data_IF_942303982355
#
_entry.id   IF_942303982355
#
_cell.length_a   1.000
_cell.length_b   1.000
_cell.length_c   1.000
_cell.angle_alpha   90.00
_cell.angle_beta   90.00
_cell.angle_gamma   90.00
#
_symmetry.space_group_name_H-M   'P 1'
#
loop_
_entity.id
_entity.type
_entity.pdbx_description
1 polymer ?
#
# COMPACT_ATOMS: atom_id res chain seq x y z
N UNK A 1 26.18 60.08 -9.06
CA UNK A 1 26.37 58.85 -8.60
C UNK A 1 25.47 58.92 -6.91
N UNK A 2 24.17 58.16 -6.98
CA UNK A 2 23.54 57.78 -5.52
C UNK A 2 22.31 57.32 -6.41
N UNK A 3 22.22 56.35 -6.89
CA UNK A 3 20.51 55.12 -7.01
C UNK A 3 20.73 53.87 -7.31
N UNK A 4 20.94 53.33 -6.64
CA UNK A 4 20.74 51.52 -6.63
C UNK A 4 20.99 50.79 -5.46
N UNK A 5 20.39 50.52 -4.48
CA UNK A 5 19.97 49.56 -3.53
C UNK A 5 18.88 48.92 -2.76
N UNK A 6 18.33 49.50 -3.19
CA UNK A 6 16.66 49.40 -2.26
C UNK A 6 15.34 47.79 -2.72
N UNK A 7 15.60 47.53 -3.92
CA UNK A 7 14.87 46.31 -4.76
C UNK A 7 14.98 44.89 -3.96
N UNK A 8 16.16 44.44 -2.93
CA UNK A 8 16.25 43.08 -2.91
C UNK A 8 15.75 42.88 -2.12
N UNK A 9 15.39 43.64 -0.96
CA UNK A 9 15.42 43.06 0.25
C UNK A 9 13.81 42.85 0.89
N UNK A 10 12.90 42.76 -0.19
CA UNK A 10 11.44 43.14 -0.21
C UNK A 10 10.92 41.51 -0.77
N UNK A 11 11.60 40.75 -1.19
CA UNK A 11 11.16 39.71 -2.08
C UNK A 11 11.60 38.15 -1.27
N UNK A 12 13.16 37.92 -0.13
CA UNK A 12 13.33 37.64 0.16
C UNK A 12 12.66 37.51 2.01
N UNK A 13 11.71 38.94 2.06
CA UNK A 13 10.75 38.70 3.01
C UNK A 13 9.75 38.18 3.25
N UNK A 14 8.87 38.69 1.88
CA UNK A 14 7.79 37.73 1.28
C UNK A 14 7.89 36.13 1.37
N UNK A 15 9.18 36.09 0.59
CA UNK A 15 8.91 34.71 0.23
C UNK A 15 9.70 33.37 1.72
N UNK A 16 9.77 34.46 3.03
CA UNK A 16 10.16 33.95 4.47
C UNK A 16 8.64 33.40 5.11
N UNK A 17 7.87 34.45 4.67
CA UNK A 17 6.61 34.91 5.30
C UNK A 17 5.62 33.92 4.79
N UNK A 18 5.38 33.50 3.95
CA UNK A 18 4.68 32.53 3.24
C UNK A 18 5.50 31.20 3.46
N UNK A 19 6.13 30.53 3.88
CA UNK A 19 7.34 29.45 4.54
C UNK A 19 6.72 28.94 5.86
N UNK A 20 6.89 30.29 6.56
CA UNK A 20 6.48 30.38 7.82
C UNK A 20 4.56 30.12 8.15
N UNK A 21 4.37 30.90 7.39
CA UNK A 21 2.84 30.21 7.14
C UNK A 21 2.46 29.12 6.69
N UNK A 22 2.67 28.12 5.93
CA UNK A 22 2.78 26.73 5.00
C UNK A 22 2.86 26.29 6.27
N UNK A 23 4.46 25.70 6.95
CA UNK A 23 4.81 25.39 8.22
C UNK A 23 3.79 25.32 9.45
N UNK A 24 3.48 27.06 9.68
CA UNK A 24 2.48 26.87 10.46
C UNK A 24 1.08 26.19 10.14
N UNK A 25 0.42 26.37 9.19
CA UNK A 25 -0.57 25.59 8.63
C UNK A 25 -0.43 24.13 8.63
N UNK A 26 0.98 23.95 8.04
CA UNK A 26 1.23 21.84 8.17
C UNK A 26 1.18 21.39 9.89
N UNK A 27 1.38 22.22 10.70
CA UNK A 27 1.45 21.74 12.12
C UNK A 27 0.20 21.84 12.26
N UNK A 28 -0.57 22.74 12.13
CA UNK A 28 -2.33 22.11 12.44
C UNK A 28 -2.74 21.64 11.89
N UNK A 29 -2.29 21.29 10.25
CA UNK A 29 -2.50 19.97 10.15
C UNK A 29 -2.40 18.60 10.02
N UNK A 30 -1.26 18.60 11.08
CA UNK A 30 -0.88 17.50 12.32
C UNK A 30 -1.91 16.96 12.87
N UNK A 31 -2.65 18.54 13.43
CA UNK A 31 -3.80 18.07 13.98
C UNK A 31 -5.46 18.07 13.47
N UNK A 32 -5.12 17.78 12.46
CA UNK A 32 -6.45 17.12 11.88
C UNK A 32 -7.05 16.01 13.15
N UNK A 33 -8.71 16.81 13.71
CA UNK A 33 -9.11 15.56 14.79
C UNK A 33 -9.07 14.40 14.37
N UNK A 34 -8.89 13.36 14.74
CA UNK A 34 -9.16 11.56 14.07
C UNK A 34 -10.78 11.82 13.96
N UNK A 35 -11.21 11.66 13.07
CA UNK A 35 -13.04 11.69 12.96
C UNK A 35 -13.46 10.55 14.02
N UNK A 36 -14.30 11.12 14.59
CA UNK A 36 -15.12 10.63 15.61
C UNK A 36 -15.80 9.23 15.60
N UNK A 37 -15.71 7.72 15.79
CA UNK A 37 -15.78 6.43 15.68
C UNK A 37 -16.90 6.45 16.01
N UNK A 38 -18.34 6.09 15.96
CA UNK A 38 -19.61 5.64 16.72
C UNK A 38 -20.07 4.27 16.76
N UNK A 39 -21.16 3.90 17.45
CA UNK A 39 -21.68 3.07 17.14
C UNK A 39 -22.14 2.37 15.50
N UNK A 40 -22.94 3.61 15.31
CA UNK A 40 -23.52 3.16 14.07
C UNK A 40 -22.34 3.05 13.07
N UNK A 41 -21.00 3.96 12.66
CA UNK A 41 -20.11 3.37 12.25
C UNK A 41 -19.18 1.94 12.05
N UNK A 42 -19.49 1.37 13.50
CA UNK A 42 -18.97 0.10 13.87
C UNK A 42 -20.08 -1.17 13.42
N UNK A 43 -21.24 -0.69 13.74
CA UNK A 43 -22.43 -1.71 13.24
C UNK A 43 -22.94 -1.91 12.07
N UNK A 44 -22.34 -0.74 10.96
CA UNK A 44 -23.01 -0.90 9.40
C UNK A 44 -22.40 -2.23 8.65
N UNK A 45 -23.34 -2.43 8.09
CA UNK A 45 -22.74 -3.85 7.29
C UNK A 45 -22.73 -3.28 5.63
N UNK A 46 -22.92 -1.86 5.44
CA UNK A 46 -22.65 -1.19 4.13
C UNK A 46 -20.80 -0.93 3.65
N UNK A 47 -20.33 -0.77 2.85
CA UNK A 47 -19.31 -0.54 2.27
C UNK A 47 -19.32 0.97 1.74
N UNK A 48 -19.41 2.21 2.90
CA UNK A 48 -19.62 3.28 3.05
C UNK A 48 -18.38 3.85 2.55
N UNK A 49 -17.96 4.51 1.21
CA UNK A 49 -16.44 5.45 1.50
C UNK A 49 -16.15 6.43 2.55
N UNK A 50 -17.84 7.48 3.28
CA UNK A 50 -17.22 8.05 4.38
C UNK A 50 -16.97 7.13 5.54
N UNK A 51 -17.07 6.25 5.70
CA UNK A 51 -17.31 5.57 6.82
C UNK A 51 -15.60 5.43 7.22
N UNK A 52 -15.51 6.37 8.72
CA UNK A 52 -13.86 6.30 8.73
C UNK A 52 -13.27 4.84 9.05
N UNK A 53 -13.98 4.09 9.86
CA UNK A 53 -13.28 2.40 9.65
C UNK A 53 -13.31 1.57 8.55
N UNK A 54 -13.33 2.73 7.65
CA UNK A 54 -12.67 1.87 6.01
C UNK A 54 -11.28 2.09 6.04
N UNK A 55 -11.21 0.42 5.53
CA UNK A 55 -9.46 0.00 5.62
C UNK A 55 -9.46 -0.60 4.05
N UNK A 56 -8.63 -0.43 3.20
CA UNK A 56 -7.98 -0.89 1.82
C UNK A 56 -6.63 -1.45 1.92
N UNK A 57 -6.64 -2.91 1.24
CA UNK A 57 -5.13 -2.92 1.26
C UNK A 57 -4.99 -2.90 -0.16
N UNK A 58 -4.11 -2.75 -0.62
CA UNK A 58 -3.40 -3.14 -1.79
C UNK A 58 -1.76 -3.96 -2.16
N UNK A 59 -2.10 -4.96 -2.58
CA UNK A 59 -0.88 -5.89 -2.77
C UNK A 59 -0.82 -6.22 -4.30
N UNK A 60 0.87 -6.30 -4.85
CA UNK A 60 1.54 -6.09 -5.58
C UNK A 60 2.33 -7.00 -5.83
N UNK A 61 2.36 -7.58 -6.92
CA UNK A 61 3.54 -8.83 -6.52
C UNK A 61 5.29 -8.29 -7.09
N UNK A 62 6.71 -8.52 -6.34
CA UNK A 62 7.60 -7.90 -6.55
C UNK A 62 8.24 -8.01 -7.76
N UNK A 63 8.09 -7.23 -8.87
CA UNK A 63 9.07 -7.49 -10.24
C UNK A 63 8.39 -8.86 -11.27
N UNK A 64 6.90 -9.05 -10.71
CA UNK A 64 6.05 -9.87 -11.11
C UNK A 64 6.63 -10.89 -12.41
N UNK A 65 6.80 -10.06 -13.69
CA UNK A 65 7.29 -11.31 -15.00
C UNK A 65 8.65 -12.10 -14.53
N UNK A 66 9.98 -11.39 -13.78
CA UNK A 66 11.08 -11.71 -13.47
C UNK A 66 10.98 -12.51 -12.55
N UNK A 67 9.82 -12.48 -12.10
CA UNK A 67 9.65 -13.63 -10.36
C UNK A 67 9.07 -14.95 -10.63
N UNK A 68 8.57 -14.55 -11.98
CA UNK A 68 8.03 -16.06 -12.66
C UNK A 68 9.04 -16.83 -13.85
N UNK A 69 9.67 -15.99 -14.60
CA UNK A 69 10.39 -16.51 -15.18
C UNK A 69 12.09 -16.98 -14.24
N UNK A 70 12.03 -16.51 -13.31
CA UNK A 70 13.02 -17.43 -12.21
C UNK A 70 12.31 -18.62 -11.76
N UNK A 71 11.33 -18.71 -11.15
CA UNK A 71 10.61 -19.90 -10.84
C UNK A 71 10.72 -20.93 -12.05
N UNK A 72 10.18 -20.14 -13.41
CA UNK A 72 10.04 -21.21 -14.72
C UNK A 72 11.44 -22.09 -14.44
N UNK A 73 12.58 -20.83 -14.69
CA UNK A 73 13.98 -21.72 -14.75
C UNK A 73 14.83 -22.00 -13.69
N UNK A 74 13.92 -22.19 -12.45
CA UNK A 74 14.51 -23.17 -11.26
C UNK A 74 15.32 -22.14 -10.60
N UNK A 75 15.74 -20.54 -10.91
CA UNK A 75 16.21 -19.91 -10.75
C UNK A 75 15.83 -18.79 -9.08
N UNK A 76 16.71 -18.93 -8.29
CA UNK A 76 16.67 -17.95 -6.90
C UNK A 76 16.46 -16.69 -7.42
N UNK A 77 15.41 -16.00 -7.63
CA UNK A 77 15.06 -14.23 -7.88
C UNK A 77 15.70 -13.56 -6.96
N UNK A 78 16.27 -13.75 -6.00
CA UNK A 78 16.65 -12.92 -4.79
C UNK A 78 18.06 -13.17 -4.78
N UNK A 79 18.80 -13.64 -5.14
CA UNK A 79 20.60 -13.97 -5.75
C UNK A 79 20.77 -13.93 -6.90
N UNK A 80 20.21 -14.01 -7.75
CA UNK A 80 20.35 -13.95 -9.67
C UNK A 80 20.06 -12.52 -9.89
N UNK A 81 20.34 -11.59 -10.69
CA UNK A 81 20.22 -10.86 -11.47
C UNK A 81 19.54 -11.14 -12.55
N UNK A 82 17.74 -10.47 -12.92
CA UNK A 82 17.16 -11.23 -14.15
C UNK A 82 16.30 -9.96 -14.79
N UNK A 83 16.84 -10.23 -16.19
CA UNK A 83 15.82 -9.32 -17.07
C UNK A 83 14.80 -9.52 -17.81
N UNK A 84 13.51 -9.32 -17.92
CA UNK A 84 12.66 -10.23 -18.70
C UNK A 84 12.65 -8.97 -20.16
N UNK A 85 12.55 -9.42 -20.93
CA UNK A 85 12.47 -8.99 -22.81
C UNK A 85 11.67 -8.95 -23.24
N UNK A 86 10.94 -8.31 -23.64
CA UNK A 86 9.77 -8.09 -25.07
C UNK A 86 10.67 -7.53 -26.24
N UNK A 87 10.80 -8.32 -27.46
CA UNK A 87 12.00 -7.44 -28.42
C UNK A 87 12.79 -7.30 -27.59
N UNK A 88 13.64 -6.32 -27.97
CA UNK A 88 14.98 -5.59 -27.25
C UNK A 88 14.72 -4.77 -26.21
N UNK A 89 13.17 -4.49 -26.25
CA UNK A 89 13.05 -3.78 -24.73
C UNK A 89 13.10 -4.35 -23.29
N UNK A 90 13.40 -3.57 -22.09
CA UNK A 90 13.37 -4.54 -20.79
C UNK A 90 12.13 -4.05 -20.21
N UNK A 91 11.27 -5.41 -20.23
CA UNK A 91 9.71 -4.87 -18.99
C UNK A 91 9.94 -5.59 -17.97
N UNK A 92 11.14 -5.94 -17.87
CA UNK A 92 11.07 -6.49 -16.16
C UNK A 92 12.21 -6.34 -15.72
N UNK A 93 12.56 -5.81 -14.60
CA UNK A 93 13.82 -6.07 -13.48
C UNK A 93 13.68 -6.37 -12.22
N UNK A 94 14.45 -8.00 -11.83
CA UNK A 94 14.07 -8.13 -10.22
C UNK A 94 15.11 -7.10 -9.46
N UNK A 95 15.00 -6.95 -8.06
CA UNK A 95 15.28 -6.61 -7.13
C UNK A 95 17.01 -6.29 -7.53
N UNK A 96 17.63 -7.87 -7.66
CA UNK A 96 19.37 -8.30 -7.84
C UNK A 96 19.43 -7.22 -8.65
N UNK A 97 19.31 -7.41 -10.07
CA UNK A 97 19.60 -6.14 -11.04
C UNK A 97 19.89 -5.27 -10.98
N UNK A 98 18.62 -4.56 -10.07
CA UNK A 98 18.28 -3.21 -9.74
C UNK A 98 19.65 -2.49 -9.16
N UNK A 99 20.00 -3.49 -8.15
CA UNK A 99 21.28 -3.01 -7.46
C UNK A 99 22.45 -2.50 -8.48
N UNK A 100 22.69 -2.81 -9.49
CA UNK A 100 23.50 -2.39 -10.64
C UNK A 100 22.93 -1.45 -11.40
N UNK A 101 21.87 -0.61 -10.60
CA UNK A 101 21.18 0.27 -11.88
C UNK A 101 20.69 0.13 -13.43
N UNK A 102 20.15 -1.19 -13.29
CA UNK A 102 19.36 -1.69 -14.26
C UNK A 102 17.69 -1.37 -14.25
N UNK A 103 17.78 -0.83 -14.97
CA UNK A 103 16.19 0.12 -15.37
C UNK A 103 15.61 -0.30 -15.95
N UNK A 104 13.64 -0.25 -16.10
CA UNK A 104 13.22 -0.90 -17.18
C UNK A 104 12.90 0.05 -18.60
N UNK A 105 13.35 1.80 -17.94
CA UNK A 105 12.72 2.73 -18.62
C UNK A 105 14.44 3.51 -19.01
N UNK A 106 15.17 3.36 -18.27
CA UNK A 106 16.53 4.06 -18.75
C UNK A 106 17.57 3.44 -18.81
N UNK A 107 17.57 2.71 -19.40
CA UNK A 107 18.51 1.49 -19.56
C UNK A 107 18.34 0.74 -20.64
N UNK A 108 19.31 0.68 -22.00
CA UNK A 108 19.31 -0.02 -23.17
C UNK A 108 20.02 -1.54 -22.81
N UNK A 109 19.49 -2.69 -23.48
CA UNK A 109 20.17 -3.56 -22.93
C UNK A 109 21.58 -3.81 -23.04
N UNK A 110 22.18 -3.21 -23.53
CA UNK A 110 23.79 -3.36 -24.05
C UNK A 110 24.54 -2.13 -22.46
N UNK A 111 23.51 -1.15 -22.27
CA UNK A 111 24.36 -0.94 -20.81
C UNK A 111 23.33 -1.74 -20.05
N UNK A 112 22.63 -2.33 -19.87
CA UNK A 112 22.13 -3.39 -18.96
C UNK A 112 23.37 -4.23 -18.08
N UNK A 113 23.96 -4.69 -19.52
CA UNK A 113 24.86 -6.15 -19.31
C UNK A 113 26.21 -5.55 -19.26
N UNK A 114 26.73 -4.27 -19.44
CA UNK A 114 27.57 -3.59 -19.45
C UNK A 114 27.73 -3.06 -17.53
N UNK A 115 26.48 -2.63 -16.81
CA UNK A 115 26.38 -2.88 -15.25
C UNK A 115 26.08 -4.06 -15.14
N UNK A 116 26.08 -4.82 -14.95
CA UNK A 116 25.73 -6.21 -14.73
C UNK A 116 26.24 -7.66 -15.35
N UNK A 117 27.32 -7.51 -15.61
CA UNK A 117 27.90 -8.87 -16.33
C UNK A 117 27.08 -10.38 -16.32
N UNK A 118 26.98 -10.73 -15.39
CA UNK A 118 26.36 -11.66 -14.67
C UNK A 118 24.48 -11.69 -15.32
N UNK A 119 23.86 -10.77 -15.85
CA UNK A 119 22.64 -10.57 -15.85
C UNK A 119 21.83 -11.79 -16.73
N UNK A 120 20.94 -12.37 -16.16
CA UNK A 120 20.16 -13.27 -17.10
C UNK A 120 19.21 -12.36 -17.93
N UNK A 121 19.22 -12.81 -19.31
CA UNK A 121 18.17 -12.11 -20.10
C UNK A 121 17.36 -13.45 -20.05
N UNK A 122 15.94 -13.21 -20.17
CA UNK A 122 14.44 -13.91 -20.80
C UNK A 122 13.93 -13.35 -21.62
N UNK A 123 13.70 -13.85 -23.04
CA UNK A 123 12.27 -13.11 -23.21
C UNK A 123 10.99 -13.72 -23.47
N UNK A 124 10.13 -13.09 -23.51
CA UNK A 124 8.87 -13.27 -23.01
C UNK A 124 8.43 -14.46 -24.25
N UNK A 125 7.85 -15.17 -23.78
CA UNK A 125 7.37 -16.48 -24.80
C UNK A 125 6.85 -16.21 -25.74
N UNK A 126 6.85 -16.31 -27.27
CA UNK A 126 6.19 -15.73 -28.59
C UNK A 126 5.88 -17.32 -29.45
N UNK A 127 4.54 -17.07 -30.30
CA UNK A 127 4.36 -17.84 -31.12
C UNK A 127 5.09 -17.65 -32.11
N UNK A 128 5.87 -18.60 -32.92
CA UNK A 128 6.58 -18.40 -34.44
C UNK A 128 6.05 -18.84 -35.35
N UNK A 129 6.34 -18.97 -36.78
CA UNK A 129 5.56 -19.42 -37.68
C UNK A 129 5.12 -21.33 -37.86
N UNK A 130 4.29 -21.41 -37.88
CA UNK A 130 3.46 -22.63 -37.66
C UNK A 130 3.35 -23.65 -35.98
N UNK A 131 3.82 -22.50 -35.06
CA UNK A 131 3.84 -22.80 -33.91
C UNK A 131 2.24 -23.55 -33.61
N UNK A 132 1.64 -24.11 -32.98
CA UNK A 132 0.79 -24.78 -32.06
C UNK A 132 0.69 -23.66 -30.79
N UNK A 133 1.69 -23.52 -30.19
CA UNK A 133 1.99 -23.30 -28.37
C UNK A 133 3.17 -22.20 -28.70
N UNK A 134 2.79 -21.20 -27.12
CA UNK A 134 4.08 -20.32 -27.17
C UNK A 134 5.11 -20.70 -26.91
N UNK A 135 6.30 -20.72 -26.78
CA UNK A 135 8.08 -21.03 -26.90
C UNK A 135 8.56 -19.82 -27.21
N UNK A 136 9.85 -20.21 -25.95
CA UNK A 136 10.96 -19.61 -25.85
C UNK A 136 12.03 -19.43 -27.14
N UNK A 137 12.05 -18.42 -27.17
CA UNK A 137 12.89 -17.84 -28.56
C UNK A 137 14.18 -17.06 -27.69
N UNK A 138 15.13 -17.53 -28.36
CA UNK A 138 16.24 -16.70 -27.47
C UNK A 138 16.37 -14.94 -28.19
N UNK A 139 16.14 -15.30 -29.74
CA UNK A 139 15.90 -13.67 -30.47
C UNK A 139 15.07 -13.98 -31.37
N UNK A 140 13.63 -13.81 -31.24
CA UNK A 140 12.30 -14.08 -31.60
C UNK A 140 12.12 -12.43 -32.88
N UNK A 141 12.03 -12.78 -34.06
CA UNK A 141 11.75 -11.58 -34.96
C UNK A 141 10.28 -11.15 -34.84
N UNK A 142 10.11 -9.87 -34.73
CA UNK A 142 8.59 -9.01 -34.29
C UNK A 142 8.08 -8.96 -35.08
N UNK A 143 8.51 -9.11 -36.52
CA UNK A 143 7.88 -9.70 -37.97
C UNK A 143 7.10 -10.81 -38.12
N UNK A 144 7.74 -11.52 -37.34
CA UNK A 144 7.16 -12.93 -37.86
C UNK A 144 6.66 -13.82 -36.79
N UNK A 145 6.69 -12.96 -35.13
CA UNK A 145 6.55 -13.88 -34.49
C UNK A 145 5.50 -13.03 -33.33
N UNK A 146 4.96 -13.63 -32.68
CA UNK A 146 3.45 -12.56 -31.47
C UNK A 146 3.99 -13.21 -30.11
N UNK A 147 4.10 -12.57 -29.61
CA UNK A 147 3.92 -12.65 -27.80
C UNK A 147 2.81 -12.98 -27.64
N UNK A 148 2.97 -13.77 -26.32
CA UNK A 148 1.93 -14.74 -25.68
C UNK A 148 2.32 -14.58 -23.96
N UNK A 149 1.64 -13.96 -23.08
CA UNK A 149 1.78 -13.57 -21.74
C UNK A 149 0.72 -14.71 -20.95
N UNK A 150 0.49 -16.01 -21.42
CA UNK A 150 -0.19 -16.90 -21.34
C UNK A 150 0.28 -17.54 -20.22
N UNK A 151 1.51 -17.72 -19.53
CA UNK A 151 2.51 -18.29 -18.56
C UNK A 151 2.13 -17.15 -17.48
N UNK A 152 1.91 -16.04 -17.67
CA UNK A 152 1.91 -15.04 -16.59
C UNK A 152 1.14 -14.97 -16.12
N UNK A 153 -0.66 -15.18 -17.08
CA UNK A 153 -1.77 -14.96 -16.57
C UNK A 153 -2.04 -16.18 -15.86
N UNK A 154 -1.35 -17.45 -16.65
CA UNK A 154 -1.66 -18.66 -15.08
C UNK A 154 -1.13 -17.84 -14.02
N UNK A 155 0.10 -18.09 -13.54
CA UNK A 155 0.93 -17.40 -12.34
C UNK A 155 0.11 -16.93 -11.72
N UNK A 156 -0.42 -15.66 -12.48
CA UNK A 156 -1.49 -14.84 -11.50
C UNK A 156 -2.53 -15.33 -11.09
N UNK A 157 -3.19 -16.32 -11.97
CA UNK A 157 -4.31 -17.02 -11.33
C UNK A 157 -4.30 -17.76 -9.97
N UNK A 158 -2.95 -18.28 -10.24
CA UNK A 158 -2.59 -19.52 -8.67
C UNK A 158 -2.41 -18.63 -7.49
N UNK A 159 -1.82 -17.09 -7.85
CA UNK A 159 -1.55 -15.77 -7.15
C UNK A 159 -3.25 -15.53 -6.38
N UNK A 160 -4.12 -15.34 -7.55
CA UNK A 160 -5.34 -14.75 -7.09
C UNK A 160 -6.67 -16.11 -6.67
N UNK A 161 -6.09 -17.41 -7.18
CA UNK A 161 -6.77 -18.58 -6.51
C UNK A 161 -5.91 -18.50 -4.70
N UNK A 162 -5.24 -17.76 -4.11
CA UNK A 162 -4.64 -17.75 -3.07
C UNK A 162 -4.94 -16.67 -2.04
N UNK A 163 -5.35 -15.19 -3.12
CA UNK A 163 -6.24 -14.42 -1.97
C UNK A 163 -7.75 -14.45 -2.00
N UNK A 164 -8.37 -15.36 -2.85
CA UNK A 164 -9.39 -15.82 -2.31
C UNK A 164 -9.87 -17.02 -1.76
N UNK A 165 -8.98 -17.78 -1.68
CA UNK A 165 -8.99 -18.76 -0.63
C UNK A 165 -8.45 -18.27 0.89
N UNK A 166 -7.65 -17.22 0.85
CA UNK A 166 -7.12 -16.75 2.42
C UNK A 166 -8.02 -15.28 2.60
N UNK A 167 -8.62 -14.89 2.09
CA UNK A 167 -9.75 -13.56 2.28
C UNK A 167 -11.15 -13.62 1.93
N UNK A 168 -11.47 -14.28 0.99
CA UNK A 168 -12.89 -14.82 0.82
C UNK A 168 -13.50 -15.89 1.39
N UNK A 169 -12.74 -16.79 2.03
CA UNK A 169 -13.07 -18.20 2.02
C UNK A 169 -12.44 -18.22 3.99
N UNK A 170 -13.47 -18.58 5.00
CA UNK A 170 -12.52 -18.61 6.63
C UNK A 170 -12.02 -19.67 6.77
N UNK A 171 -11.09 -20.43 5.92
CA UNK A 171 -10.44 -21.32 6.28
C UNK A 171 -8.78 -21.03 6.12
N UNK A 172 -8.55 -20.22 7.63
CA UNK A 172 -7.31 -20.24 8.11
C UNK A 172 -7.02 -21.28 8.67
N UNK A 173 -6.67 -22.72 8.72
CA UNK A 173 -5.76 -23.64 9.62
C UNK A 173 -5.30 -23.15 10.53
N UNK A 174 -5.34 -22.04 12.08
CA UNK A 174 -4.57 -21.52 12.34
C UNK A 174 -4.19 -23.08 13.42
N UNK A 175 -3.09 -23.64 12.77
CA UNK A 175 -2.03 -24.12 13.85
C UNK A 175 -0.40 -24.47 13.60
N UNK A 176 0.01 -24.08 12.52
CA UNK A 176 1.65 -23.77 12.16
C UNK A 176 2.10 -22.76 11.43
N UNK A 177 1.37 -21.82 11.90
CA UNK A 177 2.44 -20.69 11.46
C UNK A 177 3.35 -19.65 12.24
N UNK A 178 3.44 -20.98 13.42
CA UNK A 178 4.22 -20.05 14.89
C UNK A 178 5.91 -20.04 14.24
N UNK A 179 6.70 -20.90 12.82
CA UNK A 179 7.69 -21.23 12.80
C UNK A 179 7.87 -20.82 11.51
N UNK A 180 7.55 -20.32 10.41
CA UNK A 180 8.36 -19.58 9.48
C UNK A 180 7.75 -18.20 9.02
N UNK A 181 7.52 -17.79 9.88
CA UNK A 181 6.87 -15.96 9.67
C UNK A 181 8.16 -14.84 10.11
N UNK A 182 8.83 -15.68 10.89
CA UNK A 182 10.21 -14.65 11.33
C UNK A 182 11.11 -14.57 9.99
N UNK A 183 11.54 -15.20 9.01
CA UNK A 183 11.26 -14.50 7.81
C UNK A 183 11.27 -13.63 6.75
N UNK A 184 9.76 -12.87 6.71
CA UNK A 184 9.21 -12.33 7.13
C UNK A 184 8.34 -11.08 7.77
N UNK A 185 8.36 -11.15 9.07
CA UNK A 185 7.95 -10.51 10.55
C UNK A 185 9.80 -10.12 10.69
N UNK A 186 9.48 -8.64 11.17
CA UNK A 186 10.81 -8.38 11.86
C UNK A 186 10.91 -8.73 13.22
N UNK A 187 12.04 -9.40 13.95
CA UNK A 187 12.23 -10.00 15.32
C UNK A 187 11.13 -9.23 16.61
N UNK A 188 10.28 -10.21 17.28
CA UNK A 188 9.90 -9.59 17.96
C UNK A 188 8.49 -9.65 18.31
N UNK A 189 7.93 -9.95 16.84
CA UNK A 189 6.31 -9.85 16.47
C UNK A 189 5.57 -11.02 17.26
N UNK A 190 4.94 -10.61 17.73
CA UNK A 190 3.60 -11.84 18.17
C UNK A 190 2.41 -11.48 18.07
N UNK A 191 1.97 -12.42 17.70
CA UNK A 191 0.24 -12.18 17.31
C UNK A 191 -1.07 -12.11 18.29
N UNK A 192 -0.29 -11.94 19.39
CA UNK A 192 -1.14 -12.09 20.44
C UNK A 192 -2.32 -11.18 20.73
N UNK A 193 -2.21 -9.56 20.53
CA UNK A 193 -3.48 -8.88 20.87
C UNK A 193 -4.55 -8.79 19.72
N UNK A 194 -4.22 -9.18 18.59
CA UNK A 194 -5.52 -8.79 17.52
C UNK A 194 -5.76 -10.06 16.89
N UNK A 195 -5.25 -11.45 17.56
CA UNK A 195 -5.31 -12.51 16.60
C UNK A 195 -6.60 -13.72 17.56
N UNK A 196 -7.43 -13.96 17.44
CA UNK A 196 -8.32 -14.60 17.85
C UNK A 196 -9.22 -15.40 16.40
N UNK A 197 -9.43 -16.47 16.71
CA UNK A 197 -10.00 -17.73 16.38
C UNK A 197 -11.92 -17.30 16.03
N UNK A 198 -11.94 -16.69 15.01
CA UNK A 198 -13.14 -16.28 13.93
C UNK A 198 -13.38 -16.98 13.08
N UNK A 199 -14.60 -17.71 12.68
CA UNK A 199 -15.50 -18.39 12.07
C UNK A 199 -16.33 -16.96 11.30
N UNK A 200 -15.94 -16.43 10.07
CA UNK A 200 -17.08 -16.24 9.29
C UNK A 200 -17.63 -16.81 8.06
N UNK A 201 -18.49 -16.79 7.82
CA UNK A 201 -18.96 -17.79 6.15
C UNK A 201 -19.61 -16.61 5.49
N UNK A 202 -19.32 -15.19 5.71
CA UNK A 202 -19.91 -14.15 4.99
C UNK A 202 -18.63 -13.50 3.97
N UNK A 203 -19.40 -13.24 2.39
CA UNK A 203 -17.79 -12.52 2.10
C UNK A 203 -17.31 -11.19 2.49
N UNK A 204 -16.73 -10.75 3.62
CA UNK A 204 -16.61 -9.73 3.92
C UNK A 204 -15.47 -8.77 3.97
N UNK A 205 -14.57 -9.49 2.85
CA UNK A 205 -13.74 -8.70 1.94
C UNK A 205 -14.11 -8.65 0.61
N UNK A 206 -13.95 -7.28 -0.30
CA UNK A 206 -14.41 -7.12 -1.93
C UNK A 206 -12.90 -7.24 -2.28
N UNK A 207 -12.58 -8.47 -3.55
CA UNK A 207 -11.40 -8.46 -4.12
C UNK A 207 -12.10 -7.45 -5.48
N UNK A 208 -10.85 -6.82 -5.73
CA UNK A 208 -10.53 -6.01 -7.38
C UNK A 208 -9.26 -6.91 -7.29
N UNK A 209 -9.04 -7.47 -8.73
CA UNK A 209 -7.64 -7.88 -9.64
C UNK A 209 -8.01 -6.48 -10.61
N UNK A 210 -6.86 -5.32 -10.44
CA UNK A 210 -6.16 -4.35 -10.92
C UNK A 210 -5.89 -4.89 -12.50
N UNK A 211 -4.64 -5.57 -11.70
CA UNK A 211 -4.05 -6.34 -13.52
C UNK A 211 -3.31 -7.44 -13.13
N UNK A 212 -2.77 -8.21 -13.66
CA UNK A 212 -1.22 -9.17 -13.45
C UNK A 212 -1.04 -9.78 -12.18
N UNK A 213 -0.66 -8.47 -11.97
CA UNK A 213 0.50 -8.44 -10.48
C UNK A 213 -0.02 -7.73 -9.78
N UNK A 214 -1.37 -6.98 -9.47
CA UNK A 214 -1.98 -6.20 -8.62
C UNK A 214 -3.28 -6.21 -8.17
N UNK A 215 -3.26 -6.64 -6.91
CA UNK A 215 -5.01 -6.36 -6.51
C UNK A 215 -4.97 -5.45 -5.21
N UNK A 216 -6.65 -5.00 -5.38
CA UNK A 216 -7.22 -4.45 -3.57
C UNK A 216 -7.97 -5.45 -3.72
N UNK A 217 -8.43 -4.94 -2.16
CA UNK A 217 -8.98 -5.42 -0.93
C UNK A 217 -9.84 -4.40 -0.48
N UNK A 218 -11.20 -4.53 -0.04
CA UNK A 218 -12.16 -3.53 0.36
C UNK A 218 -12.35 -4.66 2.52
N UNK A 219 -11.38 -4.44 3.29
CA UNK A 219 -11.57 -5.02 4.50
C UNK A 219 -12.30 -4.44 5.42
N UNK A 220 -13.00 -3.40 5.11
CA UNK A 220 -13.73 -2.34 5.92
C UNK A 220 -14.68 -3.38 6.08
N UNK A 221 -15.50 -4.14 6.15
CA UNK A 221 -16.68 -4.89 6.74
C UNK A 221 -15.83 -6.34 7.78
N UNK A 222 -14.72 -6.23 7.00
CA UNK A 222 -14.08 -7.83 8.06
C UNK A 222 -13.46 -7.12 9.07
N UNK A 223 -12.76 -5.58 9.17
CA UNK A 223 -12.34 -5.67 9.95
C UNK A 223 -13.30 -5.00 11.30
N UNK A 224 -14.77 -4.36 11.07
CA UNK A 224 -15.84 -4.31 11.64
C UNK A 224 -16.08 -5.35 12.55
N UNK A 225 -16.17 -6.52 11.93
CA UNK A 225 -16.45 -7.79 12.11
C UNK A 225 -15.55 -8.35 13.24
N UNK A 226 -14.46 -8.23 12.64
CA UNK A 226 -12.84 -8.35 13.79
C UNK A 226 -13.08 -7.50 14.89
N UNK A 227 -13.75 -6.27 14.62
CA UNK A 227 -13.58 -5.53 15.94
C UNK A 227 -14.94 -6.03 17.19
N UNK A 228 -15.71 -6.51 16.84
CA UNK A 228 -17.01 -6.73 17.58
C UNK A 228 -16.45 -8.11 18.06
N UNK A 229 -16.10 -9.05 17.43
CA UNK A 229 -15.40 -10.02 17.47
C UNK A 229 -14.60 -10.37 18.66
N UNK A 230 -13.54 -9.28 19.03
CA UNK A 230 -12.42 -9.46 19.53
C UNK A 230 -12.93 -8.15 20.78
N UNK A 231 -14.13 -7.56 20.75
CA UNK A 231 -14.44 -6.57 21.61
C UNK A 231 -16.19 -6.27 21.97
N UNK A 232 -16.63 -8.06 22.69
CA UNK A 232 -17.90 -8.22 22.90
C UNK A 232 -18.74 -7.03 23.25
N UNK A 233 -18.16 -6.17 24.09
CA UNK A 233 -18.69 -5.14 24.47
C UNK A 233 -19.50 -4.03 23.89
N UNK A 234 -18.86 -4.08 22.47
CA UNK A 234 -19.68 -2.85 21.70
C UNK A 234 -20.56 -3.35 20.60
N UNK A 235 -20.97 -4.42 21.04
CA UNK A 235 -22.05 -4.85 20.62
C UNK A 235 -23.47 -4.74 21.10
N UNK A 236 -24.09 -3.87 20.78
CA UNK A 236 -25.11 -3.10 21.24
C UNK A 236 -26.21 -3.99 20.66
N UNK A 237 -26.10 -4.57 19.88
CA UNK A 237 -27.64 -4.82 18.42
C UNK A 237 -28.90 -5.57 19.72
N UNK A 238 -28.11 -6.20 20.38
CA UNK A 238 -29.74 -6.33 21.79
C UNK A 238 -30.04 -5.34 22.18
N UNK A 239 -28.78 -4.15 22.99
CA UNK A 239 -29.32 -3.35 23.68
C UNK A 239 -30.14 -2.28 22.89
N UNK A 240 -30.37 -2.30 21.57
CA UNK A 240 -30.90 -1.52 20.75
C UNK A 240 -32.67 -1.86 20.13
N UNK A 241 -32.78 -3.40 20.03
CA UNK A 241 -33.72 -3.76 20.46
C UNK A 241 -35.22 -3.14 21.10
N UNK A 242 -34.89 -3.19 22.39
CA UNK A 242 -35.59 -2.55 23.09
C UNK A 242 -35.91 -1.18 23.16
N UNK A 243 -35.05 -0.28 22.29
CA UNK A 243 -35.29 1.18 22.53
C UNK A 243 -36.54 1.81 21.26
N UNK A 244 -36.90 2.63 21.75
CA UNK A 244 -37.46 3.13 20.23
C UNK A 244 -36.45 4.40 19.48
N UNK A 245 -36.92 4.74 18.56
CA UNK A 245 -36.53 4.93 17.43
C UNK A 245 -35.34 6.38 17.68
N UNK A 246 -36.11 7.43 18.28
CA UNK A 246 -35.06 8.28 18.62
C UNK A 246 -34.31 8.13 19.65
N UNK A 247 -34.13 7.43 20.79
CA UNK A 247 -32.93 6.84 22.12
C UNK A 247 -32.43 5.86 21.26
N UNK A 248 -33.14 5.19 19.94
CA UNK A 248 -32.07 4.18 19.30
C UNK A 248 -30.95 5.12 18.40
N UNK A 249 -31.84 5.90 17.70
CA UNK A 249 -30.94 6.84 16.67
C UNK A 249 -29.52 7.55 17.56
N UNK A 250 -30.09 8.25 18.74
CA UNK A 250 -28.89 8.67 19.58
C UNK A 250 -27.78 7.70 20.46
N UNK A 251 -28.11 6.50 20.51
CA UNK A 251 -27.19 5.93 20.64
C UNK A 251 -26.55 4.70 19.78
N UNK A 252 -27.07 4.87 18.55
CA UNK A 252 -26.53 4.55 17.23
C UNK A 252 -24.96 5.63 17.19
N UNK A 253 -25.32 7.14 17.18
CA UNK A 253 -24.54 8.31 17.03
C UNK A 253 -23.76 8.09 18.33
N UNK A 254 -24.08 7.46 19.34
CA UNK A 254 -22.52 7.77 20.45
C UNK A 254 -21.56 7.36 19.76
N UNK A 255 -20.55 8.36 20.51
CA UNK A 255 -18.82 7.48 20.23
C UNK A 255 -18.86 6.40 21.09
N UNK A 256 -17.12 5.48 20.16
CA UNK A 256 -17.14 4.69 20.95
C UNK A 256 -16.11 4.72 22.09
N UNK A 257 -15.98 4.04 23.25
CA UNK A 257 -15.30 4.14 24.38
C UNK A 257 -14.08 3.97 24.06
N UNK A 258 -13.55 4.39 25.08
CA UNK A 258 -11.94 4.44 25.10
C UNK A 258 -11.18 2.70 24.63
N UNK A 259 -10.61 2.97 24.07
CA UNK A 259 -9.74 1.50 24.22
C UNK A 259 -9.11 0.90 24.79
N UNK A 260 -9.60 -0.10 25.87
CA UNK A 260 -8.85 -1.04 26.67
C UNK A 260 -6.97 -0.94 27.07
N UNK A 261 -7.08 -0.42 28.37
CA UNK A 261 -5.74 -0.10 28.64
C UNK A 261 -4.73 -1.63 28.09
N UNK A 262 -5.40 -2.89 28.31
CA UNK A 262 -4.82 -3.69 27.91
C UNK A 262 -3.98 -3.72 26.34
N UNK A 263 -5.20 -3.31 26.16
CA UNK A 263 -4.69 -3.44 24.16
C UNK A 263 -3.54 -2.19 24.11
N UNK A 264 -3.66 -1.35 24.88
CA UNK A 264 -2.47 -0.04 24.64
C UNK A 264 -1.25 -0.38 24.97
N UNK A 265 -1.05 -0.83 26.34
CA UNK A 265 0.14 -2.00 26.75
C UNK A 265 0.72 -2.65 25.95
N UNK A 266 -0.25 -3.49 25.15
CA UNK A 266 0.62 -4.49 24.34
C UNK A 266 1.19 -4.27 22.90
N UNK A 267 0.71 -2.87 22.12
CA UNK A 267 0.66 -2.56 20.99
C UNK A 267 1.46 -1.47 21.43
N UNK A 268 3.31 -2.23 21.74
CA UNK A 268 4.29 -1.42 21.30
C UNK A 268 4.37 -1.06 20.10
N UNK A 269 5.87 0.09 19.95
CA UNK A 269 6.18 0.75 19.08
C UNK A 269 6.86 -1.16 18.41
N UNK A 270 7.23 -1.81 18.32
CA UNK A 270 7.70 -3.02 18.04
C UNK A 270 6.85 -3.67 17.81
N UNK A 271 5.55 -3.68 17.69
CA UNK A 271 4.62 -4.56 17.44
C UNK A 271 3.84 -3.94 16.28
N UNK A 272 3.82 -2.51 16.27
CA UNK A 272 3.80 -1.62 15.07
C UNK A 272 4.94 -1.44 13.77
N UNK A 273 5.50 -1.86 14.49
CA UNK A 273 6.67 -1.51 13.14
C UNK A 273 6.80 -3.01 12.59
N UNK A 274 6.25 -4.25 13.56
CA UNK A 274 6.06 -5.55 12.99
C UNK A 274 4.89 -5.51 12.12
N UNK A 275 4.09 -4.98 12.09
CA UNK A 275 3.24 -5.04 11.15
C UNK A 275 3.01 -4.05 9.92
N UNK A 276 4.41 -2.94 9.95
CA UNK A 276 4.58 -2.50 8.61
C UNK A 276 4.22 -0.92 8.81
N UNK A 277 3.89 -0.42 10.05
CA UNK A 277 3.48 1.09 10.31
C UNK A 277 4.71 2.14 9.58
N UNK A 278 3.98 2.99 9.03
CA UNK A 278 4.73 4.18 8.97
C UNK A 278 4.62 5.12 9.91
N UNK A 279 6.10 5.33 10.39
CA UNK A 279 6.12 6.54 11.51
C UNK A 279 6.60 7.89 11.40
N UNK A 280 5.99 8.95 11.53
CA UNK A 280 7.42 10.41 11.18
C UNK A 280 8.23 10.33 11.85
N UNK A 281 9.58 10.58 11.27
CA UNK A 281 11.15 10.66 11.52
C UNK A 281 11.50 11.08 12.62
N UNK A 282 10.78 11.90 13.26
CA UNK A 282 10.56 12.31 14.90
C UNK A 282 9.89 11.60 15.85
N UNK A 283 8.93 10.63 15.34
CA UNK A 283 8.96 9.43 16.30
C UNK A 283 9.06 8.46 16.42
N UNK A 284 10.21 7.98 15.19
CA UNK A 284 10.99 7.16 15.67
C UNK A 284 12.50 7.14 15.85
N UNK A 285 12.63 8.28 16.64
CA UNK A 285 13.97 8.51 17.53
C UNK A 285 13.67 8.52 18.82
N UNK A 286 12.58 8.42 19.31
CA UNK A 286 12.14 8.32 20.54
C UNK A 286 11.57 6.28 20.97
N UNK A 287 12.53 5.84 21.58
CA UNK A 287 11.93 4.19 21.61
C UNK A 287 10.79 4.19 23.37
N UNK A 288 10.64 5.51 23.50
CA UNK A 288 10.04 5.74 24.66
C UNK A 288 8.59 6.42 24.29
N UNK A 289 8.42 7.57 22.86
CA UNK A 289 7.20 7.67 22.55
C UNK A 289 6.52 7.09 22.63
N UNK A 290 5.70 7.32 23.80
CA UNK A 290 4.21 6.57 24.22
C UNK A 290 3.29 6.90 22.82
N UNK A 291 3.01 5.98 22.10
CA UNK A 291 2.32 6.59 20.82
C UNK A 291 0.96 7.58 21.41
N UNK A 292 0.43 8.74 21.06
CA UNK A 292 -0.67 9.56 20.89
C UNK A 292 -2.02 8.39 21.01
N UNK A 293 -2.62 8.10 21.80
CA UNK A 293 -3.85 7.70 22.15
C UNK A 293 -4.45 6.98 21.18
N UNK A 294 -4.14 5.51 20.92
CA UNK A 294 -4.37 4.24 20.64
C UNK A 294 -5.78 4.51 19.88
N UNK A 295 -6.81 4.51 18.67
CA UNK A 295 -7.92 4.90 18.08
C UNK A 295 -8.31 3.51 17.60
N UNK A 296 -9.41 3.34 17.54
CA UNK A 296 -10.36 2.39 17.15
C UNK A 296 -10.00 2.87 15.72
N UNK A 297 -9.37 3.83 14.74
CA UNK A 297 -9.06 3.83 13.50
C UNK A 297 -7.42 3.00 13.39
N UNK A 298 -6.89 3.20 14.24
CA UNK A 298 -5.57 2.51 14.33
C UNK A 298 -5.82 0.66 14.32
N UNK A 299 -7.01 0.48 15.12
CA UNK A 299 -7.28 -0.92 15.65
C UNK A 299 -7.66 -2.06 13.97
N UNK A 300 -8.35 -0.75 13.74
CA UNK A 300 -9.16 -1.30 12.15
C UNK A 300 -8.10 -1.64 11.44
N UNK A 301 -7.12 -0.47 11.26
CA UNK A 301 -5.94 -0.88 9.95
C UNK A 301 -4.55 -1.70 10.65
N UNK A 302 -4.36 -2.10 12.29
CA UNK A 302 -3.87 -3.03 12.61
C UNK A 302 -4.05 -4.54 12.52
N UNK A 303 -5.70 -4.66 12.45
CA UNK A 303 -6.31 -6.02 12.17
C UNK A 303 -6.57 -6.38 10.54
N UNK A 304 -6.17 -5.07 9.88
CA UNK A 304 -6.04 -5.55 8.47
C UNK A 304 -4.78 -5.87 8.05
N UNK A 305 -3.64 -5.45 8.79
CA UNK A 305 -2.48 -5.37 8.38
C UNK A 305 -1.73 -6.88 8.74
N UNK A 306 -2.94 -7.56 9.82
CA UNK A 306 -2.32 -8.96 9.97
C UNK A 306 -2.74 -9.38 9.51
N UNK A 307 -4.05 -9.51 8.88
CA UNK A 307 -4.78 -10.00 7.80
C UNK A 307 -3.88 -10.35 6.53
N UNK A 308 -3.18 -9.35 5.63
CA UNK A 308 -2.44 -8.75 4.66
C UNK A 308 -0.91 -9.51 5.27
N UNK A 309 -0.06 -9.54 6.01
CA UNK A 309 0.75 -10.40 6.79
C UNK A 309 0.67 -11.86 6.52
N UNK A 310 -0.22 -12.41 6.83
CA UNK A 310 -0.91 -14.09 6.59
C UNK A 310 -1.25 -14.12 5.42
N UNK A 311 -1.64 -13.54 4.55
CA UNK A 311 -2.07 -13.34 2.92
C UNK A 311 -0.74 -13.42 2.30
N UNK A 312 0.33 -12.65 2.42
CA UNK A 312 1.53 -12.59 1.99
C UNK A 312 2.26 -13.89 2.17
N UNK A 313 2.31 -14.23 3.30
CA UNK A 313 3.12 -15.81 3.68
C UNK A 313 2.41 -16.67 2.89
N UNK A 314 1.34 -16.59 2.68
CA UNK A 314 0.60 -17.86 2.02
C UNK A 314 1.19 -17.62 0.37
N UNK A 315 1.52 -17.28 0.01
CA UNK A 315 1.80 -16.88 -1.45
C UNK A 315 3.12 -17.03 -1.57
N UNK A 316 4.36 -16.21 -0.42
CA UNK A 316 5.49 -16.74 -0.41
C UNK A 316 5.74 -18.44 -0.19
N UNK A 317 5.03 -18.82 0.81
CA UNK A 317 5.25 -20.58 1.08
C UNK A 317 4.77 -20.94 0.16
N UNK A 318 3.44 -21.11 -0.40
CA UNK A 318 2.91 -21.91 -1.81
C UNK A 318 3.28 -21.84 -3.19
N UNK A 319 3.68 -20.68 -3.11
CA UNK A 319 4.43 -20.47 -4.76
C UNK A 319 5.79 -19.66 -4.87
N UNK A 320 6.19 -19.30 -3.51
CA UNK A 320 7.84 -18.95 -3.58
C UNK A 320 7.55 -17.40 -4.38
N UNK A 321 6.53 -16.53 -4.41
CA UNK A 321 6.85 -15.39 -4.67
C UNK A 321 6.60 -14.29 -3.68
N UNK A 322 7.47 -13.31 -3.91
CA UNK A 322 7.47 -12.08 -2.47
C UNK A 322 6.51 -10.95 -3.40
N UNK A 323 5.78 -10.38 -2.30
CA UNK A 323 4.77 -9.46 -2.71
C UNK A 323 4.89 -8.69 -1.54
N UNK A 324 4.56 -6.96 -2.12
CA UNK A 324 4.60 -6.29 -1.07
C UNK A 324 2.61 -5.25 -1.24
N UNK A 325 2.78 -4.71 -0.02
CA UNK A 325 1.10 -4.35 0.52
C UNK A 325 1.16 -3.19 0.99
N UNK A 326 0.11 -2.40 0.83
CA UNK A 326 -0.23 -1.04 1.36
C UNK A 326 -1.41 -0.88 2.34
N UNK A 327 -1.42 -0.87 3.07
CA UNK A 327 -3.07 -0.91 4.17
C UNK A 327 -3.20 0.73 4.69
N UNK A 328 -4.07 1.36 3.93
CA UNK A 328 -4.55 2.69 4.22
C UNK A 328 -6.28 2.77 4.16
N UNK A 329 -6.24 4.09 4.53
CA UNK A 329 -8.05 4.24 4.24
C UNK A 329 -8.38 4.46 2.99
N UNK A 330 -7.96 4.75 1.73
CA UNK A 330 -8.19 4.45 0.46
C UNK A 330 -7.02 3.75 -0.21
N UNK A 331 -8.03 3.29 -1.79
CA UNK A 331 -7.04 2.92 -3.02
C UNK A 331 -5.67 3.44 -3.85
N UNK A 332 -5.95 4.89 -3.36
CA UNK A 332 -4.96 5.88 -3.59
C UNK A 332 -3.96 5.54 -2.51
N UNK A 333 -3.88 5.63 -1.80
CA UNK A 333 -2.94 5.52 -0.42
C UNK A 333 -2.61 4.46 -0.34
N UNK A 334 -3.27 3.31 -0.18
CA UNK A 334 -2.97 2.09 -0.25
C UNK A 334 -2.13 1.33 -1.48
N UNK A 335 -2.34 2.06 -2.54
CA UNK A 335 -1.18 2.01 -3.70
C UNK A 335 0.12 2.91 -3.35
N UNK A 336 -0.10 3.79 -3.05
CA UNK A 336 1.33 5.00 -3.17
C UNK A 336 2.04 3.78 -1.66
N UNK A 337 1.00 3.19 -0.36
CA UNK A 337 1.99 2.52 0.57
C UNK A 337 2.60 1.35 0.43
N UNK A 338 2.27 0.10 -0.99
CA UNK A 338 2.69 -0.64 -1.44
C UNK A 338 4.05 -0.45 -1.85
N UNK A 339 4.44 0.63 -2.66
CA UNK A 339 5.67 0.84 -3.66
C UNK A 339 6.38 1.57 -2.47
N UNK A 340 6.24 2.09 -1.41
CA UNK A 340 6.96 2.62 -0.30
C UNK A 340 8.31 2.23 0.20
N UNK A 341 8.04 0.80 0.52
CA UNK A 341 9.33 -0.31 0.77
C UNK A 341 9.57 -1.26 0.33
N UNK A 342 9.34 -1.69 -1.03
CA UNK A 342 9.77 -2.77 -2.55
C UNK A 342 10.95 -2.86 -1.85
N UNK A 343 11.33 -4.26 -2.05
CA UNK A 343 10.55 -5.29 -2.17
C UNK A 343 10.23 -6.42 -0.75
N UNK A 344 8.90 -7.16 -0.57
CA UNK A 344 8.92 -7.62 -0.13
C UNK A 344 8.64 -7.22 1.42
N UNK A 345 7.96 -6.21 1.71
CA UNK A 345 7.61 -5.82 2.48
C UNK A 345 6.03 -5.26 2.42
N UNK A 346 5.43 -4.61 4.07
CA UNK A 346 4.47 -4.01 3.87
C UNK A 346 4.39 -2.85 4.76
N UNK A 347 3.47 -1.82 4.15
CA UNK A 347 3.36 -0.18 4.83
C UNK A 347 1.95 -0.24 5.31
N UNK A 348 2.07 0.27 6.60
CA UNK A 348 0.77 0.35 7.24
C UNK A 348 0.80 2.20 7.39
N UNK A 349 -0.31 2.84 6.95
CA UNK A 349 -0.76 4.45 7.39
C UNK A 349 -1.94 4.73 7.83
N UNK A 350 -1.49 5.06 9.16
CA UNK A 350 -2.95 5.14 9.79
C UNK A 350 -3.14 6.75 9.72
N UNK A 351 -4.23 6.86 10.07
CA UNK A 351 -4.74 7.82 9.09
C UNK A 351 -4.36 9.12 9.61
N UNK A 352 -3.41 9.38 10.86
CA UNK A 352 -3.40 10.63 11.63
C UNK A 352 -2.35 10.57 10.74
N UNK A 353 -1.33 9.90 9.95
CA UNK A 353 0.02 9.96 9.54
C UNK A 353 -0.35 10.88 7.72
N UNK A 354 -1.69 10.14 7.17
CA UNK A 354 -1.74 10.75 5.96
C UNK A 354 -1.10 12.08 5.09
N UNK A 355 -1.22 13.28 6.16
CA UNK A 355 -0.56 14.72 5.61
C UNK A 355 0.99 14.54 5.83
N UNK A 356 1.65 14.16 7.00
CA UNK A 356 2.44 13.69 6.41
C UNK A 356 3.28 12.90 6.07
N UNK A 357 3.12 11.97 5.58
CA UNK A 357 2.60 10.91 4.52
C UNK A 357 3.21 11.42 2.82
N UNK A 358 2.36 11.80 3.07
CA UNK A 358 2.03 12.97 1.78
C UNK A 358 3.09 14.61 1.16
N UNK A 359 2.99 14.76 2.07
CA UNK A 359 3.62 15.85 2.10
C UNK A 359 4.96 16.17 1.61
N UNK A 360 5.92 15.23 1.59
CA UNK A 360 7.28 15.63 0.93
C UNK A 360 7.36 14.86 -0.43
N UNK A 361 6.06 13.93 -0.99
CA UNK A 361 5.92 13.28 -1.63
C UNK A 361 6.03 13.45 -3.37
N UNK A 362 6.60 13.52 -4.23
CA UNK A 362 6.61 13.77 -5.63
C UNK A 362 4.64 13.68 -5.95
N UNK A 363 3.65 14.44 -6.02
CA UNK A 363 2.61 14.15 -6.58
C UNK A 363 2.35 13.80 -7.70
N UNK A 364 3.44 13.30 -8.76
CA UNK A 364 3.12 13.08 -10.21
C UNK A 364 3.55 10.99 -9.70
N UNK A 365 3.78 10.99 -8.23
CA UNK A 365 3.34 9.22 -8.21
C UNK A 365 2.00 8.97 -7.75
N UNK A 366 1.49 10.30 -7.64
CA UNK A 366 -0.26 9.61 -7.32
C UNK A 366 -0.89 9.44 -8.47
N UNK A 367 -1.25 8.38 -8.52
CA UNK A 367 -2.57 7.61 -9.48
C UNK A 367 -3.35 8.66 -10.47
N UNK A 368 -2.91 8.60 -11.39
CA UNK A 368 -3.64 9.67 -13.26
C UNK A 368 -2.56 10.77 -12.99
N UNK A 369 -1.51 11.01 -12.23
CA UNK A 369 -0.90 12.50 -12.10
C UNK A 369 0.57 12.12 -12.59
N UNK A 370 0.85 10.32 -12.81
CA UNK A 370 1.84 10.59 -13.21
C UNK A 370 2.50 10.52 -14.43
N UNK A 371 0.81 11.01 -15.33
CA UNK A 371 1.31 11.24 -16.78
C UNK A 371 1.43 12.67 -17.45
N UNK A 372 0.80 13.26 -18.77
CA UNK A 372 1.00 14.23 -19.43
C UNK A 372 0.18 15.47 -18.01
N UNK A 373 -0.66 14.77 -17.77
CA UNK A 373 -1.44 16.29 -16.79
C UNK A 373 -0.86 16.92 -15.66
N UNK A 374 -0.25 15.24 -14.97
CA UNK A 374 0.61 16.15 -14.00
C UNK A 374 2.31 17.17 -14.40
N UNK A 375 2.66 16.75 -15.59
CA UNK A 375 3.63 16.99 -16.35
C UNK A 375 2.78 19.15 -16.46
N UNK A 376 2.33 18.75 -16.82
CA UNK A 376 1.80 20.43 -17.45
C UNK A 376 1.29 20.96 -15.83
N UNK A 377 0.94 20.54 -14.70
CA UNK A 377 0.57 21.14 -13.26
C UNK A 377 1.92 21.64 -13.00
N UNK A 378 3.11 20.13 -13.12
CA UNK A 378 5.13 20.81 -13.04
C UNK A 378 5.22 21.98 -13.40
N UNK A 379 5.11 22.31 -15.09
CA UNK A 379 5.58 23.02 -16.04
C UNK A 379 4.85 24.62 -15.95
N UNK A 380 3.31 24.79 -15.37
CA UNK A 380 2.72 26.04 -14.98
C UNK A 380 2.88 26.66 -13.82
N UNK A 381 3.14 25.30 -12.09
CA UNK A 381 3.11 26.02 -11.50
C UNK A 381 4.17 25.85 -10.95
N UNK A 382 5.60 25.26 -11.32
CA UNK A 382 6.75 24.82 -10.82
C UNK A 382 6.55 24.24 -9.46
N UNK A 383 5.77 23.22 -9.24
CA UNK A 383 5.40 22.51 -7.99
C UNK A 383 5.73 21.52 -8.29
N UNK A 384 6.55 20.44 -7.72
CA UNK A 384 6.95 19.03 -7.50
C UNK A 384 5.99 17.88 -6.46
N UNK A 385 5.82 18.40 -5.01
CA UNK A 385 6.16 17.89 -4.04
C UNK A 385 4.02 18.38 -3.95
N UNK A 386 3.65 16.89 -3.25
CA UNK A 386 2.09 17.53 -2.46
C UNK A 386 1.99 18.82 -1.63
N UNK A 387 2.69 19.03 -0.72
CA UNK A 387 2.94 19.97 0.16
C UNK A 387 3.23 21.16 -0.65
N UNK A 388 3.75 21.39 -1.92
CA UNK A 388 4.10 22.64 -2.64
C UNK A 388 2.84 22.74 -3.37
N UNK A 389 1.78 21.56 -3.56
CA UNK A 389 0.83 21.85 -4.24
C UNK A 389 -0.41 22.56 -3.62
N UNK A 390 -0.11 22.17 -2.30
CA UNK A 390 -1.19 22.49 -0.91
C UNK A 390 -1.42 23.87 -1.00
N UNK A 391 -0.15 24.48 -1.43
CA UNK A 391 -0.36 26.00 -1.57
C UNK A 391 -0.41 26.70 -2.79
N UNK A 392 -1.00 26.25 -3.66
CA UNK A 392 -1.33 26.45 -4.74
C UNK A 392 -3.33 26.77 -4.17
N UNK A 393 -3.91 27.90 -4.79
CA UNK A 393 -5.19 28.28 -4.44
C UNK A 393 -6.06 27.63 -5.31
N UNK A 394 -7.38 26.73 -4.60
CA UNK A 394 -7.95 26.23 -5.63
C UNK A 394 -8.52 27.14 -6.76
N UNK A 395 -8.89 28.09 -6.21
CA UNK A 395 -9.30 29.00 -7.62
C UNK A 395 -8.23 29.14 -8.94
N UNK A 396 -6.56 28.65 -8.86
CA UNK A 396 -5.56 28.79 -9.58
C UNK A 396 -5.93 26.84 -10.19
N UNK A 397 -6.64 26.30 -9.65
CA UNK A 397 -6.59 24.77 -9.86
C UNK A 397 -7.97 25.09 -10.95
N UNK A 398 -9.13 25.66 -10.24
CA UNK A 398 -9.72 25.78 -11.91
C UNK A 398 -9.58 26.21 -13.24
N UNK A 399 -9.00 26.59 -12.45
CA UNK A 399 -8.43 27.53 -14.57
C UNK A 399 -7.54 26.91 -15.46
N UNK A 400 -6.97 25.51 -14.58
CA UNK A 400 -7.04 24.65 -15.65
C UNK A 400 -8.60 23.90 -16.29
N UNK A 401 -8.79 24.34 -17.62
CA UNK A 401 -9.29 23.60 -18.31
C UNK A 401 -9.19 22.30 -18.55
N UNK A 402 -10.12 21.15 -17.91
CA UNK A 402 -9.90 19.95 -17.81
C UNK A 402 -11.07 19.52 -18.61
#
# INVERSE_FOLDING_TARGET
HHVMSTERSGEKHRSRCHSDKIEAEYENSRFMPCPRVTYRHLLSTSYEPENPLRVIAHCDVDAAYAQFEASRLGIDSRSIPLVVLQWKQIIAVNYVARKFGVSRFNCTLEEAKQRCPDLRLVHVASYGPGDKSPKYYEDPDPSTHKISLDMYRRESKKIMDIFQRQLCHDRVPYGHANYELESITPEGWSPSVFYMKGQSKDHDIIFEKASIDESFFDLSRYVRKQILSRFPMLDIREELNDLDTDTRAARLDAELPNIPMHVRDEMSMRAWIALGAWLPPNEQREEQALFTPLTWLDVAHAIAAERMISVRWHILNELGYTTSAGIASNKTLAKLCSSFRKPCSQTLLLPRYTGTFLAPMPYRKIRFLGGKFGADIEEEWSQSTVRELWGVSLLNLSLIHI
#
